data_IF_056419838133
#
_entry.id   IF_056419838133
#
_cell.length_a   1.000
_cell.length_b   1.000
_cell.length_c   1.000
_cell.angle_alpha   90.00
_cell.angle_beta   90.00
_cell.angle_gamma   90.00
#
_symmetry.space_group_name_H-M   'P 1'
#
loop_
_entity.id
_entity.type
_entity.pdbx_description
1 polymer ?
2 non-polymer ?
3 water ?
#
# COMPACT_ATOMS: atom_id res chain seq x y z
N UNK A 1 12.00 -12.01 4.37
CA UNK A 1 11.85 -10.78 5.15
C UNK A 1 11.18 -11.08 6.49
N UNK A 2 11.77 -10.60 7.59
CA UNK A 2 11.17 -10.81 8.91
C UNK A 2 10.13 -9.71 9.14
N UNK A 3 9.36 -9.83 10.23
CA UNK A 3 8.37 -8.83 10.64
C UNK A 3 9.10 -7.55 11.02
N UNK A 4 10.19 -7.68 11.81
CA UNK A 4 11.01 -6.56 12.25
C UNK A 4 11.62 -5.83 11.06
N UNK A 5 12.01 -6.59 10.02
CA UNK A 5 12.57 -6.03 8.78
C UNK A 5 11.49 -5.32 7.98
N UNK A 6 10.27 -5.89 7.96
CA UNK A 6 9.14 -5.27 7.27
C UNK A 6 8.75 -3.96 7.97
N UNK A 7 8.73 -3.96 9.32
CA UNK A 7 8.44 -2.78 10.14
C UNK A 7 9.37 -1.63 9.74
N UNK A 8 10.69 -1.89 9.70
CA UNK A 8 11.73 -0.93 9.33
C UNK A 8 11.53 -0.46 7.88
N UNK A 9 11.27 -1.41 6.96
CA UNK A 9 11.08 -1.11 5.55
C UNK A 9 9.87 -0.21 5.35
N UNK A 10 8.76 -0.52 6.03
CA UNK A 10 7.56 0.33 5.93
C UNK A 10 7.85 1.72 6.44
N UNK A 11 8.55 1.87 7.59
CA UNK A 11 8.89 3.20 8.09
C UNK A 11 9.75 3.97 7.07
N UNK A 12 10.74 3.28 6.45
CA UNK A 12 11.63 3.91 5.47
C UNK A 12 10.81 4.41 4.28
N UNK A 13 9.96 3.54 3.70
CA UNK A 13 9.16 3.95 2.54
C UNK A 13 8.18 5.04 2.87
N UNK A 14 7.58 4.97 4.07
CA UNK A 14 6.63 5.99 4.49
C UNK A 14 7.32 7.36 4.57
N UNK A 15 8.56 7.39 5.10
CA UNK A 15 9.31 8.64 5.19
C UNK A 15 9.75 9.16 3.81
N UNK A 16 10.34 8.29 2.96
CA UNK A 16 10.79 8.65 1.60
C UNK A 16 9.59 9.15 0.79
N UNK A 17 8.47 8.42 0.82
CA UNK A 17 7.29 8.79 0.06
C UNK A 17 6.58 10.02 0.54
N UNK A 18 6.66 10.32 1.85
CA UNK A 18 6.08 11.55 2.40
C UNK A 18 6.89 12.74 1.86
N UNK A 19 8.22 12.66 1.90
CA UNK A 19 9.08 13.72 1.38
C UNK A 19 8.88 13.96 -0.13
N UNK A 20 8.79 12.87 -0.91
CA UNK A 20 8.63 12.91 -2.37
C UNK A 20 7.31 13.53 -2.83
N UNK A 21 6.21 13.31 -2.08
CA UNK A 21 4.87 13.75 -2.46
C UNK A 21 4.38 15.04 -1.84
N UNK A 22 4.97 15.43 -0.71
CA UNK A 22 4.56 16.63 0.00
C UNK A 22 3.31 16.45 0.84
N UNK A 23 2.85 15.20 1.00
CA UNK A 23 1.67 14.89 1.82
C UNK A 23 1.90 15.33 3.27
N UNK A 24 0.86 15.88 3.89
CA UNK A 24 0.86 16.29 5.29
C UNK A 24 1.01 15.03 6.16
N UNK A 25 1.79 15.12 7.25
CA UNK A 25 1.99 13.95 8.12
C UNK A 25 0.67 13.35 8.61
N UNK A 26 -0.33 14.18 8.98
CA UNK A 26 -1.60 13.65 9.47
C UNK A 26 -2.34 12.87 8.39
N UNK A 27 -2.29 13.36 7.14
CA UNK A 27 -2.90 12.67 6.01
C UNK A 27 -2.18 11.35 5.75
N UNK A 28 -0.82 11.34 5.85
CA UNK A 28 -0.04 10.11 5.69
C UNK A 28 -0.42 9.13 6.80
N UNK A 29 -0.57 9.63 8.04
CA UNK A 29 -0.99 8.80 9.18
C UNK A 29 -2.36 8.16 8.95
N UNK A 30 -3.31 8.90 8.33
CA UNK A 30 -4.62 8.35 7.98
C UNK A 30 -4.44 7.13 7.02
N UNK A 31 -3.59 7.28 5.99
CA UNK A 31 -3.31 6.21 5.04
C UNK A 31 -2.70 5.00 5.75
N UNK A 32 -1.75 5.24 6.64
CA UNK A 32 -1.07 4.18 7.38
C UNK A 32 -2.08 3.43 8.27
N UNK A 33 -3.10 4.13 8.76
CA UNK A 33 -4.11 3.52 9.65
C UNK A 33 -5.26 2.87 8.85
N UNK A 34 -5.17 2.94 7.53
CA UNK A 34 -6.18 2.33 6.67
C UNK A 34 -7.39 3.18 6.38
N UNK A 35 -7.31 4.51 6.66
CA UNK A 35 -8.40 5.43 6.33
C UNK A 35 -7.93 6.20 5.10
N UNK A 36 -8.32 5.70 3.91
CA UNK A 36 -7.84 6.25 2.66
C UNK A 36 -8.84 7.15 1.95
N UNK A 37 -8.45 8.43 1.81
CA UNK A 37 -9.23 9.44 1.10
C UNK A 37 -8.80 9.28 -0.36
N UNK A 38 -9.43 8.31 -1.05
CA UNK A 38 -9.08 7.88 -2.42
C UNK A 38 -8.99 8.98 -3.46
N UNK A 39 -9.84 10.01 -3.34
CA UNK A 39 -9.92 11.12 -4.29
C UNK A 39 -8.86 12.22 -4.07
N UNK A 40 -8.20 12.23 -2.90
CA UNK A 40 -7.18 13.23 -2.58
C UNK A 40 -5.90 12.99 -3.38
N UNK A 41 -5.43 14.02 -4.10
CA UNK A 41 -4.23 13.94 -4.94
C UNK A 41 -3.00 13.49 -4.19
N UNK A 42 -2.71 14.12 -3.03
CA UNK A 42 -1.52 13.72 -2.29
C UNK A 42 -1.60 12.32 -1.75
N UNK A 43 -2.80 11.88 -1.35
CA UNK A 43 -3.00 10.51 -0.90
C UNK A 43 -2.73 9.56 -2.11
N UNK A 44 -3.23 9.93 -3.30
CA UNK A 44 -2.98 9.13 -4.51
C UNK A 44 -1.48 8.99 -4.80
N UNK A 45 -0.75 10.14 -4.78
CA UNK A 45 0.69 10.14 -5.04
C UNK A 45 1.44 9.34 -3.98
N UNK A 46 1.07 9.49 -2.69
CA UNK A 46 1.73 8.75 -1.60
C UNK A 46 1.49 7.23 -1.77
N UNK A 47 0.23 6.83 -2.04
CA UNK A 47 -0.12 5.42 -2.27
C UNK A 47 0.66 4.84 -3.46
N UNK A 48 0.75 5.59 -4.56
CA UNK A 48 1.49 5.16 -5.74
C UNK A 48 2.96 4.93 -5.40
N UNK A 49 3.55 5.90 -4.69
CA UNK A 49 4.96 5.83 -4.31
C UNK A 49 5.22 4.59 -3.46
N UNK A 50 4.38 4.33 -2.45
CA UNK A 50 4.57 3.17 -1.58
C UNK A 50 4.42 1.88 -2.37
N UNK A 51 3.35 1.76 -3.18
CA UNK A 51 3.17 0.53 -3.95
C UNK A 51 4.26 0.26 -4.96
N UNK A 52 4.73 1.31 -5.65
CA UNK A 52 5.82 1.14 -6.60
C UNK A 52 7.11 0.72 -5.92
N UNK A 53 7.41 1.33 -4.77
CA UNK A 53 8.63 1.00 -4.03
C UNK A 53 8.65 -0.41 -3.49
N UNK A 54 7.46 -1.02 -3.29
CA UNK A 54 7.34 -2.41 -2.84
C UNK A 54 7.14 -3.36 -4.01
N UNK A 55 7.26 -2.87 -5.26
CA UNK A 55 7.11 -3.68 -6.48
C UNK A 55 5.70 -4.28 -6.60
N UNK A 56 4.68 -3.53 -6.13
CA UNK A 56 3.27 -3.95 -6.19
C UNK A 56 2.60 -3.37 -7.42
N UNK A 57 3.17 -2.27 -7.94
CA UNK A 57 2.71 -1.65 -9.17
C UNK A 57 3.90 -1.57 -10.08
N UNK A 58 3.73 -1.98 -11.34
CA UNK A 58 4.83 -1.87 -12.26
C UNK A 58 4.83 -0.48 -12.89
N UNK A 59 5.82 -0.21 -13.76
CA UNK A 59 6.00 1.07 -14.46
C UNK A 59 4.73 1.47 -15.22
N UNK A 60 3.90 0.47 -15.58
CA UNK A 60 2.63 0.67 -16.27
C UNK A 60 1.40 0.59 -15.39
N UNK A 61 1.61 0.72 -14.06
CA UNK A 61 0.57 0.69 -13.04
C UNK A 61 -0.33 -0.53 -13.02
N UNK A 62 0.24 -1.67 -13.39
CA UNK A 62 -0.44 -2.95 -13.36
C UNK A 62 -0.12 -3.51 -11.99
N UNK A 63 -1.15 -4.03 -11.31
CA UNK A 63 -1.02 -4.66 -10.01
C UNK A 63 -0.21 -5.96 -10.17
N UNK A 64 0.82 -6.11 -9.33
CA UNK A 64 1.72 -7.28 -9.34
C UNK A 64 1.38 -8.19 -8.17
N UNK A 65 0.63 -9.29 -8.42
CA UNK A 65 0.27 -10.21 -7.32
C UNK A 65 1.46 -10.74 -6.55
N UNK A 66 2.63 -10.92 -7.19
CA UNK A 66 3.78 -11.46 -6.48
C UNK A 66 4.37 -10.47 -5.45
N UNK A 67 4.30 -9.18 -5.75
CA UNK A 67 4.77 -8.12 -4.86
C UNK A 67 3.94 -8.06 -3.59
N UNK A 68 2.59 -8.12 -3.73
CA UNK A 68 1.68 -8.07 -2.58
C UNK A 68 1.77 -9.36 -1.75
N UNK A 69 1.95 -10.52 -2.42
CA UNK A 69 2.10 -11.82 -1.75
C UNK A 69 3.34 -11.79 -0.85
N UNK A 70 4.48 -11.28 -1.37
CA UNK A 70 5.74 -11.18 -0.62
C UNK A 70 5.60 -10.41 0.71
N UNK A 71 4.76 -9.36 0.73
CA UNK A 71 4.49 -8.58 1.94
C UNK A 71 3.41 -9.25 2.80
N UNK A 72 2.23 -9.53 2.22
CA UNK A 72 1.09 -10.05 2.97
C UNK A 72 1.22 -11.44 3.56
N UNK A 73 2.06 -12.30 2.97
CA UNK A 73 2.26 -13.66 3.51
C UNK A 73 2.96 -13.68 4.87
N UNK A 74 3.54 -12.54 5.27
CA UNK A 74 4.19 -12.40 6.57
C UNK A 74 3.18 -11.99 7.63
N UNK A 75 2.01 -11.46 7.20
CA UNK A 75 0.99 -10.86 8.04
C UNK A 75 -0.34 -11.59 8.19
N UNK A 76 -0.79 -12.29 7.14
CA UNK A 76 -2.08 -12.97 7.13
C UNK A 76 -1.95 -14.36 6.57
N UNK A 77 -2.94 -15.22 6.90
CA UNK A 77 -3.00 -16.60 6.43
C UNK A 77 -3.04 -16.68 4.91
N UNK A 78 -2.60 -17.82 4.38
CA UNK A 78 -2.51 -18.10 2.96
C UNK A 78 -3.83 -17.92 2.21
N UNK A 79 -4.96 -18.37 2.78
CA UNK A 79 -6.23 -18.24 2.08
C UNK A 79 -6.70 -16.77 2.01
N UNK A 80 -6.34 -15.96 3.03
CA UNK A 80 -6.65 -14.54 3.01
C UNK A 80 -5.81 -13.79 1.97
N UNK A 81 -4.55 -14.21 1.75
CA UNK A 81 -3.66 -13.62 0.73
C UNK A 81 -4.30 -13.84 -0.67
N UNK A 82 -4.76 -15.08 -0.94
CA UNK A 82 -5.40 -15.42 -2.21
C UNK A 82 -6.66 -14.60 -2.42
N UNK A 83 -7.43 -14.37 -1.33
CA UNK A 83 -8.66 -13.57 -1.39
C UNK A 83 -8.32 -12.12 -1.73
N UNK A 84 -7.29 -11.56 -1.07
CA UNK A 84 -6.83 -10.19 -1.29
C UNK A 84 -6.39 -10.02 -2.74
N UNK A 85 -5.56 -10.95 -3.25
CA UNK A 85 -5.07 -10.90 -4.63
C UNK A 85 -6.24 -10.85 -5.63
N UNK A 86 -7.24 -11.73 -5.48
CA UNK A 86 -8.40 -11.77 -6.37
C UNK A 86 -9.25 -10.52 -6.26
N UNK A 87 -9.42 -10.00 -5.04
CA UNK A 87 -10.22 -8.83 -4.77
C UNK A 87 -9.57 -7.60 -5.37
N UNK A 88 -8.30 -7.37 -5.04
CA UNK A 88 -7.65 -6.18 -5.54
C UNK A 88 -7.26 -6.22 -7.04
N UNK A 89 -7.31 -7.43 -7.68
CA UNK A 89 -7.12 -7.56 -9.13
C UNK A 89 -8.35 -7.02 -9.90
N UNK A 90 -9.51 -6.82 -9.23
CA UNK A 90 -10.74 -6.32 -9.88
C UNK A 90 -10.76 -4.81 -10.05
N UNK A 91 -9.86 -4.09 -9.34
CA UNK A 91 -9.77 -2.63 -9.41
C UNK A 91 -9.26 -2.27 -10.80
N UNK A 92 -10.09 -1.53 -11.54
CA UNK A 92 -9.81 -1.09 -12.90
C UNK A 92 -10.06 0.40 -12.90
N UNK A 93 -9.01 1.16 -13.16
CA UNK A 93 -9.06 2.60 -13.11
C UNK A 93 -8.17 3.15 -14.20
N UNK A 94 -8.72 4.00 -15.08
CA UNK A 94 -7.96 4.62 -16.18
C UNK A 94 -6.98 5.63 -15.58
N UNK A 95 -7.35 6.28 -14.47
CA UNK A 95 -6.47 7.23 -13.78
C UNK A 95 -5.51 6.38 -12.90
N UNK A 96 -4.20 6.32 -13.21
CA UNK A 96 -3.29 5.46 -12.42
C UNK A 96 -3.09 5.90 -10.97
N UNK A 97 -3.29 7.21 -10.69
CA UNK A 97 -3.15 7.76 -9.35
C UNK A 97 -4.35 7.30 -8.51
N UNK A 98 -5.55 7.33 -9.10
CA UNK A 98 -6.75 6.84 -8.40
C UNK A 98 -6.67 5.33 -8.22
N UNK A 99 -6.09 4.63 -9.20
CA UNK A 99 -5.89 3.19 -9.11
C UNK A 99 -5.03 2.87 -7.88
N UNK A 100 -3.96 3.65 -7.65
CA UNK A 100 -3.08 3.43 -6.51
C UNK A 100 -3.77 3.60 -5.17
N UNK A 101 -4.58 4.67 -5.01
CA UNK A 101 -5.26 4.87 -3.72
C UNK A 101 -6.35 3.80 -3.52
N UNK A 102 -7.05 3.40 -4.61
CA UNK A 102 -8.05 2.34 -4.50
C UNK A 102 -7.40 1.02 -4.11
N UNK A 103 -6.18 0.76 -4.63
CA UNK A 103 -5.44 -0.46 -4.28
C UNK A 103 -5.01 -0.47 -2.82
N UNK A 104 -4.48 0.64 -2.30
CA UNK A 104 -4.09 0.72 -0.89
C UNK A 104 -5.34 0.56 -0.02
N UNK A 105 -6.46 1.17 -0.41
CA UNK A 105 -7.72 1.03 0.32
C UNK A 105 -8.14 -0.45 0.35
N UNK A 106 -7.99 -1.18 -0.78
CA UNK A 106 -8.33 -2.59 -0.87
C UNK A 106 -7.45 -3.45 0.05
N UNK A 107 -6.13 -3.25 -0.01
CA UNK A 107 -5.19 -4.00 0.84
C UNK A 107 -5.50 -3.73 2.33
N UNK A 108 -5.82 -2.46 2.67
CA UNK A 108 -6.08 -1.99 4.04
C UNK A 108 -7.25 -2.68 4.74
N UNK A 109 -8.18 -3.26 3.96
CA UNK A 109 -9.30 -4.03 4.51
C UNK A 109 -8.78 -5.31 5.21
N UNK A 110 -7.65 -5.85 4.73
CA UNK A 110 -7.04 -7.10 5.22
C UNK A 110 -6.08 -6.83 6.36
N UNK A 111 -5.13 -5.90 6.16
CA UNK A 111 -4.16 -5.45 7.17
C UNK A 111 -3.75 -4.04 6.79
N UNK A 112 -3.62 -3.18 7.81
CA UNK A 112 -3.16 -1.81 7.58
C UNK A 112 -1.65 -1.77 7.75
N UNK A 113 -1.00 -0.71 7.24
CA UNK A 113 0.44 -0.55 7.45
C UNK A 113 0.71 -0.36 8.95
N UNK A 114 -0.19 0.36 9.65
CA UNK A 114 -0.03 0.60 11.10
C UNK A 114 -0.01 -0.71 11.88
N UNK A 115 -0.84 -1.69 11.46
CA UNK A 115 -0.96 -2.97 12.16
C UNK A 115 0.36 -3.70 12.37
N UNK A 116 1.32 -3.49 11.44
CA UNK A 116 2.64 -4.13 11.50
C UNK A 116 3.45 -3.69 12.74
N UNK A 117 3.21 -2.47 13.23
CA UNK A 117 3.94 -1.95 14.41
C UNK A 117 3.59 -2.66 15.72
N UNK A 118 2.41 -3.31 15.78
CA UNK A 118 1.96 -4.02 16.98
C UNK A 118 2.31 -5.50 16.97
N UNK A 119 3.08 -5.94 15.97
CA UNK A 119 3.51 -7.33 15.76
C UNK A 119 4.92 -7.60 16.28
#
# INVERSE_FOLDING_TARGET
>A
MTIEELKTRLHTEQSVCKTETGIDQQKANDVIEGNIDVEDKKVQLYCECILKNFNILDKNNVFKPQGIKAVMELLIDENSVKQLVSDCSTISEENPHLKASKLVQCVSKYKTMKSVDFL
#
